data_IF_905736394758
#
_entry.id   IF_905736394758
#
_cell.length_a   1.000
_cell.length_b   1.000
_cell.length_c   1.000
_cell.angle_alpha   90.00
_cell.angle_beta   90.00
_cell.angle_gamma   90.00
#
_symmetry.space_group_name_H-M   'P 1'
#
loop_
_entity.id
_entity.type
_entity.pdbx_description
1 polymer ?
#
# COMPACT_ATOMS: atom_id res chain seq x y z
N UNK A 1 4.72 35.82 31.25
CA UNK A 1 3.32 35.41 31.29
C UNK A 1 2.65 35.19 30.06
N UNK A 2 3.56 34.30 29.14
CA UNK A 2 2.38 32.92 28.92
C UNK A 2 1.27 33.54 28.30
N UNK A 3 1.25 32.85 26.97
CA UNK A 3 1.33 31.86 26.44
C UNK A 3 2.00 31.89 24.68
N UNK A 4 3.03 30.77 24.70
CA UNK A 4 3.45 30.36 23.29
C UNK A 4 2.35 29.81 22.31
N UNK A 5 1.41 30.21 21.63
CA UNK A 5 1.09 29.79 20.05
C UNK A 5 1.77 29.29 19.65
N UNK A 6 2.14 27.70 20.63
CA UNK A 6 3.04 26.35 19.43
C UNK A 6 2.23 25.99 17.83
N UNK A 7 2.82 26.70 17.09
CA UNK A 7 2.55 26.50 15.82
C UNK A 7 1.77 24.91 15.54
N UNK A 8 0.87 24.49 15.17
CA UNK A 8 0.71 23.36 15.15
C UNK A 8 1.60 22.54 13.59
N UNK A 9 2.18 21.60 14.00
CA UNK A 9 2.96 20.96 13.37
C UNK A 9 2.19 20.46 12.05
N UNK A 10 2.64 20.57 10.95
CA UNK A 10 2.24 20.15 9.56
C UNK A 10 1.44 19.46 9.60
N UNK A 11 -0.30 18.91 9.65
CA UNK A 11 -1.00 18.16 9.03
C UNK A 11 -0.52 18.41 7.10
N UNK A 12 0.26 17.43 7.15
CA UNK A 12 -0.11 17.21 5.35
C UNK A 12 -0.91 16.93 4.76
N UNK A 13 -1.99 17.73 4.80
CA UNK A 13 -3.56 17.24 4.43
C UNK A 13 -3.37 16.48 3.02
N UNK A 14 -3.96 15.64 3.10
CA UNK A 14 -4.18 15.16 1.62
C UNK A 14 -5.30 16.29 0.88
N UNK A 15 -4.65 16.97 -0.21
CA UNK A 15 -5.81 17.92 -0.68
C UNK A 15 -6.83 17.58 -0.99
N UNK A 16 -7.35 16.40 -0.88
CA UNK A 16 -8.73 15.97 -1.04
C UNK A 16 -9.11 15.07 -0.17
N UNK A 17 -10.07 14.18 0.20
CA UNK A 17 -10.85 13.40 1.00
C UNK A 17 -10.31 12.21 0.38
N UNK A 18 -10.10 11.15 0.81
CA UNK A 18 -9.51 9.41 0.46
C UNK A 18 -10.92 9.48 -0.45
N UNK A 19 -11.86 9.25 -0.64
CA UNK A 19 -12.67 8.04 -1.10
C UNK A 19 -12.73 9.30 -2.37
N UNK A 20 -13.09 10.91 -2.59
CA UNK A 20 -12.96 11.35 -3.77
C UNK A 20 -11.33 11.39 -4.70
N UNK A 21 -10.10 11.14 -4.14
CA UNK A 21 -9.04 10.34 -4.42
C UNK A 21 -9.34 8.88 -5.36
N UNK A 22 -9.99 8.09 -4.81
CA UNK A 22 -9.98 6.87 -5.17
C UNK A 22 -11.09 6.68 -6.34
N UNK A 23 -12.21 7.50 -6.26
CA UNK A 23 -12.75 7.41 -7.33
C UNK A 23 -11.73 8.24 -8.56
N UNK A 24 -11.54 9.17 -8.56
CA UNK A 24 -10.81 10.25 -9.24
C UNK A 24 -9.79 9.17 -10.12
N UNK A 25 -9.00 8.43 -9.21
CA UNK A 25 -7.60 7.45 -9.74
C UNK A 25 -8.45 6.72 -10.68
N UNK A 26 -9.82 5.98 -10.32
CA UNK A 26 -10.31 4.77 -10.97
C UNK A 26 -10.89 5.08 -12.12
N UNK A 27 -11.38 6.20 -12.21
CA UNK A 27 -12.20 6.73 -12.95
C UNK A 27 -11.25 7.33 -14.28
N UNK A 28 -10.35 7.40 -14.32
CA UNK A 28 -9.37 7.83 -15.46
C UNK A 28 -8.59 6.60 -15.99
N UNK A 29 -8.93 5.08 -16.08
CA UNK A 29 -8.11 3.83 -16.51
C UNK A 29 -7.21 3.82 -16.32
N UNK A 30 -6.37 4.38 -15.44
CA UNK A 30 -4.74 4.32 -15.45
C UNK A 30 -4.72 3.79 -14.51
N UNK A 31 -5.79 3.44 -13.44
CA UNK A 31 -5.38 2.63 -12.35
C UNK A 31 -6.57 1.40 -12.19
N UNK A 32 -6.34 0.27 -12.07
CA UNK A 32 -7.28 -1.14 -12.01
C UNK A 32 -7.19 -1.85 -10.40
N UNK A 33 -8.11 -2.00 -10.20
CA UNK A 33 -8.02 -2.73 -8.97
C UNK A 33 -7.61 -3.78 -9.32
N UNK A 34 -6.85 -4.26 -8.44
CA UNK A 34 -6.46 -6.11 -8.39
C UNK A 34 -7.70 -6.31 -7.57
N UNK A 35 -8.19 -8.11 -8.24
CA UNK A 35 -9.13 -8.66 -7.35
C UNK A 35 -8.63 -9.26 -6.36
N UNK A 36 -9.47 -9.09 -5.14
CA UNK A 36 -8.89 -9.68 -4.19
C UNK A 36 -9.58 -11.33 -3.98
N UNK A 37 -8.98 -12.43 -4.47
CA UNK A 37 -9.61 -13.83 -4.80
C UNK A 37 -9.10 -15.04 -3.90
N UNK A 38 -9.94 -16.10 -4.10
CA UNK A 38 -9.38 -17.21 -3.07
C UNK A 38 -8.03 -17.40 -3.25
N UNK A 39 -7.43 -17.63 -4.39
CA UNK A 39 -6.12 -18.39 -4.26
C UNK A 39 -5.43 -16.70 -3.58
N UNK A 40 -5.46 -15.62 -3.59
CA UNK A 40 -4.74 -14.26 -2.58
C UNK A 40 -4.83 -14.64 -1.28
N UNK A 41 -6.20 -14.98 -0.97
CA UNK A 41 -6.40 -15.62 0.48
C UNK A 41 -6.09 -16.67 0.70
N UNK A 42 -5.72 -18.10 0.36
CA UNK A 42 -4.70 -19.07 0.40
C UNK A 42 -2.93 -18.81 0.31
N UNK A 43 -2.83 -18.12 -0.73
CA UNK A 43 -1.44 -17.40 -0.46
C UNK A 43 -0.71 -16.49 0.76
N UNK A 44 -2.09 -15.78 1.29
CA UNK A 44 -1.50 -14.81 2.79
C UNK A 44 -1.17 -15.81 4.02
N UNK A 45 -1.56 -17.07 3.86
CA UNK A 45 -1.34 -17.57 5.09
C UNK A 45 -0.11 -18.52 4.65
N UNK A 46 0.60 -18.90 3.67
CA UNK A 46 1.90 -19.32 3.05
C UNK A 46 2.56 -18.36 3.12
N UNK A 47 2.42 -17.15 3.19
CA UNK A 47 3.52 -16.18 3.78
C UNK A 47 4.12 -16.14 4.78
N UNK A 48 5.44 -16.63 4.91
CA UNK A 48 6.59 -16.58 6.10
C UNK A 48 6.83 -15.07 6.25
N UNK A 49 5.78 -13.78 6.04
CA UNK A 49 6.53 -12.57 6.20
C UNK A 49 6.55 -12.74 7.73
N UNK A 50 7.68 -12.62 8.54
CA UNK A 50 7.39 -12.76 9.78
C UNK A 50 7.29 -11.47 10.29
N UNK A 51 7.16 -10.46 9.63
CA UNK A 51 6.86 -9.30 10.83
C UNK A 51 5.51 -8.39 10.09
N UNK A 52 5.07 -8.87 8.91
CA UNK A 52 4.26 -7.89 7.78
C UNK A 52 2.99 -7.36 8.60
N UNK A 53 2.53 -6.38 8.27
CA UNK A 53 0.96 -5.88 8.93
C UNK A 53 0.13 -7.20 7.78
N UNK A 54 -1.44 -6.75 8.06
CA UNK A 54 -2.26 -7.78 7.39
C UNK A 54 -2.58 -7.12 6.15
N UNK A 55 -2.58 -5.58 6.03
CA UNK A 55 -2.79 -5.25 4.59
C UNK A 55 -1.30 -5.63 3.76
N UNK A 56 0.00 -5.38 4.36
CA UNK A 56 1.01 -5.92 3.38
C UNK A 56 1.07 -7.33 3.07
N UNK A 57 0.85 -8.32 3.99
CA UNK A 57 0.56 -9.62 3.17
C UNK A 57 -0.44 -9.97 2.48
N UNK A 58 -1.38 -9.10 2.26
CA UNK A 58 -2.58 -8.62 1.34
C UNK A 58 -1.85 -8.33 -0.02
N UNK A 59 -1.16 -7.27 0.32
CA UNK A 59 -0.22 -6.49 -1.01
C UNK A 59 0.74 -8.14 -1.96
N UNK A 60 1.25 -8.43 -1.20
CA UNK A 60 2.45 -9.29 -1.55
C UNK A 60 2.06 -10.48 -2.15
N UNK A 61 0.75 -11.27 -1.46
CA UNK A 61 -0.05 -12.07 -1.97
C UNK A 61 -0.70 -12.08 -2.78
N UNK A 62 -1.32 -10.59 -3.40
CA UNK A 62 -1.87 -10.30 -4.46
C UNK A 62 -0.98 -10.06 -6.02
N UNK A 63 0.50 -9.40 -5.37
CA UNK A 63 1.24 -9.11 -6.33
C UNK A 63 1.47 -10.62 -6.96
N UNK A 64 1.76 -11.40 -5.87
CA UNK A 64 2.41 -13.02 -6.40
C UNK A 64 1.54 -13.97 -7.24
N UNK A 65 0.24 -13.68 -6.84
CA UNK A 65 -0.49 -14.51 -7.26
C UNK A 65 -1.38 -13.97 -8.96
N UNK A 66 -1.26 -13.38 -9.25
CA UNK A 66 -1.37 -12.12 -10.38
C UNK A 66 -0.34 -11.47 -11.14
N UNK A 67 0.97 -11.87 -10.59
CA UNK A 67 1.87 -11.74 -11.37
C UNK A 67 2.61 -10.17 -11.83
N UNK A 68 2.66 -9.76 -10.48
CA UNK A 68 2.18 -8.25 -10.81
C UNK A 68 3.56 -7.65 -9.81
N UNK A 69 4.32 -6.06 -10.60
CA UNK A 69 5.23 -5.69 -9.61
C UNK A 69 4.68 -5.03 -8.40
N UNK A 70 5.06 -4.90 -7.32
CA UNK A 70 5.11 -4.66 -5.98
C UNK A 70 6.06 -3.23 -5.97
N UNK A 71 5.09 -2.20 -6.11
CA UNK A 71 5.18 -0.71 -6.03
C UNK A 71 5.37 0.03 -4.65
N UNK A 72 6.30 0.25 -3.83
CA UNK A 72 6.02 0.52 -2.23
C UNK A 72 7.39 1.67 -1.98
N UNK A 73 6.84 2.35 -1.13
CA UNK A 73 8.41 3.09 -0.58
C UNK A 73 9.03 2.33 0.57
N UNK A 74 8.13 1.45 1.44
CA UNK A 74 8.54 0.38 2.19
C UNK A 74 9.90 -0.17 2.08
N UNK A 75 10.89 0.01 2.45
CA UNK A 75 12.31 -0.22 2.48
C UNK A 75 12.35 -2.05 3.10
N UNK A 76 11.10 -1.94 4.10
CA UNK A 76 10.59 -4.06 4.71
C UNK A 76 10.53 -4.70 3.00
N UNK A 77 9.30 -4.16 2.42
CA UNK A 77 8.89 -4.47 1.47
C UNK A 77 9.64 -4.55 0.14
N UNK A 78 10.75 -3.64 -0.24
CA UNK A 78 11.58 -3.63 -0.88
C UNK A 78 12.78 -4.64 -1.01
N UNK A 79 12.98 -5.28 0.35
CA UNK A 79 13.67 -6.31 0.48
C UNK A 79 13.30 -7.98 0.36
N UNK A 80 11.73 -7.83 -0.36
CA UNK A 80 11.09 -9.15 -0.20
C UNK A 80 12.07 -9.73 -1.59
N UNK A 81 12.20 -10.70 -1.29
CA UNK A 81 13.04 -11.92 -2.58
C UNK A 81 11.78 -12.88 -2.90
N UNK A 82 10.45 -13.04 -2.63
CA UNK A 82 9.32 -13.67 -3.49
C UNK A 82 8.57 -12.53 -4.26
N UNK A 83 8.59 -11.44 -4.56
CA UNK A 83 8.16 -10.76 -5.45
C UNK A 83 8.78 -10.05 -6.10
N UNK A 84 8.81 -9.51 -7.55
CA UNK A 84 9.24 -8.11 -8.20
C UNK A 84 9.26 -7.13 -7.21
N UNK A 85 9.95 -6.25 -6.78
CA UNK A 85 9.64 -4.65 -5.84
C UNK A 85 10.35 -3.94 -7.41
N UNK A 86 9.79 -2.30 -6.70
CA UNK A 86 10.01 -1.67 -7.45
C UNK A 86 9.66 -0.42 -6.78
N UNK A 87 10.80 0.59 -6.53
CA UNK A 87 10.62 2.05 -5.38
C UNK A 87 9.55 2.67 -6.01
N UNK A 88 8.48 3.22 -4.92
CA UNK A 88 8.17 4.38 -5.69
C UNK A 88 9.02 5.77 -5.40
N UNK A 89 8.95 6.32 -5.95
CA UNK A 89 10.34 8.15 -5.47
C UNK A 89 9.24 9.02 -5.16
#
# INVERSE_FOLDING_TARGET
>A
MGTAHAEPAGTRGFSEEPEAWVRRALSHGRLQEAPFTHEVALEIRKLGLAHGDPVDRILVATALVLGLTLVTADKRLLNLRQVPVLPAH
#
